data_IF_545282780588
#
_entry.id   IF_545282780588
#
_cell.length_a   1.000
_cell.length_b   1.000
_cell.length_c   1.000
_cell.angle_alpha   90.00
_cell.angle_beta   90.00
_cell.angle_gamma   90.00
#
_symmetry.space_group_name_H-M   'P 1'
#
loop_
_entity.id
_entity.type
_entity.pdbx_description
1 polymer ?
#
# COMPACT_ATOMS: atom_id res chain seq x y z
N UNK A 1 2.69 29.98 -0.02
CA UNK A 1 2.74 28.49 0.67
C UNK A 1 3.46 27.77 -0.29
N UNK A 2 5.05 27.40 -0.41
CA UNK A 2 5.39 26.40 -0.76
C UNK A 2 5.61 25.23 0.10
N UNK A 3 5.44 24.24 -0.82
CA UNK A 3 5.06 22.74 -0.28
C UNK A 3 5.46 21.60 -1.13
N UNK A 4 6.61 20.87 -0.57
CA UNK A 4 6.98 19.71 -1.36
C UNK A 4 6.42 18.51 -1.60
N UNK A 5 5.41 18.31 -0.38
CA UNK A 5 4.63 17.24 -0.13
C UNK A 5 3.40 16.94 1.00
N UNK A 6 2.10 16.70 -0.10
CA UNK A 6 0.92 16.48 0.37
C UNK A 6 0.30 15.19 0.43
N UNK A 7 0.30 15.17 1.88
CA UNK A 7 -0.21 13.71 2.31
C UNK A 7 -1.79 13.62 2.18
N UNK A 8 -2.00 12.50 1.52
CA UNK A 8 -3.85 12.37 2.12
C UNK A 8 -3.96 10.99 1.79
N UNK A 9 -4.87 10.49 2.16
CA UNK A 9 -5.57 9.00 2.36
C UNK A 9 -6.57 9.09 1.30
N UNK A 10 -6.99 7.62 0.31
CA UNK A 10 -7.92 7.45 -0.63
C UNK A 10 -8.91 7.73 -0.38
N UNK A 11 -9.36 7.84 1.04
CA UNK A 11 -10.94 8.31 1.26
C UNK A 11 -10.92 10.00 1.03
N UNK A 12 -9.80 10.98 1.46
CA UNK A 12 -9.57 12.02 1.73
C UNK A 12 -9.66 12.81 0.00
N UNK A 13 -8.99 12.51 -0.58
CA UNK A 13 -8.32 12.60 -1.82
C UNK A 13 -9.55 12.39 -3.16
N UNK A 14 -10.38 10.88 -3.27
CA UNK A 14 -10.99 10.39 -3.81
C UNK A 14 -12.71 10.85 -3.72
N UNK A 15 -12.62 10.39 -1.94
CA UNK A 15 -13.82 10.51 -1.25
C UNK A 15 -14.40 12.18 -1.92
N UNK A 16 -13.62 12.61 -0.91
CA UNK A 16 -14.14 14.15 -0.72
C UNK A 16 -14.08 15.41 -2.17
N UNK A 17 -15.20 15.91 -3.06
CA UNK A 17 -15.61 16.67 -4.06
C UNK A 17 -14.37 17.56 -3.79
N UNK A 18 -14.41 18.30 -2.64
CA UNK A 18 -13.24 19.30 -2.41
C UNK A 18 -11.99 19.07 -2.69
N UNK A 19 -11.44 17.99 -2.73
CA UNK A 19 -9.92 17.23 -3.06
C UNK A 19 -9.91 17.07 -4.49
N UNK A 20 -10.80 16.47 -5.16
CA UNK A 20 -11.18 16.08 -6.30
C UNK A 20 -10.97 17.02 -7.22
N UNK A 21 -11.86 18.21 -6.89
CA UNK A 21 -11.62 19.60 -7.76
C UNK A 21 -10.57 20.13 -7.74
N UNK A 22 -10.34 20.70 -6.26
CA UNK A 22 -8.74 21.23 -6.04
C UNK A 22 -7.71 20.55 -7.06
N UNK A 23 -7.65 18.86 -6.93
CA UNK A 23 -6.59 18.46 -7.99
C UNK A 23 -6.61 18.74 -9.46
N UNK A 24 -7.73 19.08 -9.80
CA UNK A 24 -7.97 19.47 -11.46
C UNK A 24 -7.76 20.91 -11.30
N UNK A 25 -7.84 21.67 -10.54
CA UNK A 25 -7.25 23.02 -11.16
C UNK A 25 -5.86 22.89 -11.46
N UNK A 26 -5.93 24.16 -12.84
CA UNK A 26 -4.61 24.49 -13.37
C UNK A 26 -3.50 24.65 -12.68
N UNK A 27 -3.45 25.11 -11.29
CA UNK A 27 -2.42 25.47 -10.21
C UNK A 27 -1.79 23.88 -9.66
N UNK A 28 -2.65 22.87 -9.75
CA UNK A 28 -2.04 21.66 -8.70
C UNK A 28 -1.12 20.78 -10.09
N UNK A 29 -2.55 20.77 -11.10
CA UNK A 29 -2.38 20.40 -12.51
C UNK A 29 -0.74 20.55 -13.27
N UNK A 30 -0.31 21.88 -12.97
CA UNK A 30 1.37 22.62 -13.12
C UNK A 30 1.96 22.12 -11.92
N UNK A 31 1.82 22.02 -10.41
CA UNK A 31 2.81 21.55 -9.35
C UNK A 31 3.07 20.59 -8.92
N UNK A 32 2.17 19.18 -9.08
CA UNK A 32 2.35 18.24 -8.85
C UNK A 32 3.27 17.33 -9.90
N UNK A 33 4.27 16.98 -9.64
CA UNK A 33 5.15 16.19 -10.36
C UNK A 33 5.31 14.83 -10.49
N UNK A 34 4.47 14.57 -8.79
CA UNK A 34 4.55 12.99 -8.72
C UNK A 34 3.40 12.61 -7.87
N UNK A 35 2.85 11.42 -8.16
CA UNK A 35 2.07 10.48 -7.06
C UNK A 35 2.33 9.52 -6.72
N UNK A 36 2.41 9.58 -5.37
CA UNK A 36 2.93 8.19 -4.48
C UNK A 36 1.98 7.26 -4.25
N UNK A 37 2.31 6.41 -4.41
CA UNK A 37 1.09 5.29 -3.59
C UNK A 37 2.11 4.31 -2.35
N UNK A 38 2.07 5.11 -1.48
CA UNK A 38 2.69 4.35 -0.02
C UNK A 38 2.00 2.84 0.37
N UNK A 39 2.29 2.25 0.71
CA UNK A 39 1.90 0.94 1.08
C UNK A 39 0.84 0.17 0.46
N UNK A 40 1.22 0.08 -1.03
CA UNK A 40 0.49 -0.50 -1.96
C UNK A 40 -0.14 -1.59 -1.64
N UNK A 41 0.18 -2.58 -0.78
CA UNK A 41 0.19 -3.52 -0.69
C UNK A 41 -1.60 -3.85 -0.40
N UNK A 42 -1.87 -2.83 0.47
CA UNK A 42 -3.38 -2.08 0.64
C UNK A 42 -4.14 -2.17 0.03
N UNK A 43 -4.54 -1.78 -1.13
CA UNK A 43 -5.05 -2.07 -2.23
C UNK A 43 -5.67 -3.39 -2.33
N UNK A 44 -4.95 -4.58 -2.42
CA UNK A 44 -5.51 -5.91 -2.41
C UNK A 44 -6.30 -6.16 -1.16
N UNK A 45 -5.20 -5.90 0.46
CA UNK A 45 -5.88 -6.13 1.23
C UNK A 45 -7.49 -5.50 1.59
N UNK A 46 -7.01 -4.18 1.60
CA UNK A 46 -8.57 -3.70 2.30
C UNK A 46 -9.56 -3.25 0.72
N UNK A 47 -8.92 -3.09 -0.31
CA UNK A 47 -9.78 -2.60 -1.52
C UNK A 47 -10.46 -3.43 -1.96
N UNK A 48 -9.79 -4.81 -1.78
CA UNK A 48 -10.90 -6.00 -2.42
C UNK A 48 -11.52 -6.51 -1.93
N UNK A 49 -12.80 -6.78 -1.76
CA UNK A 49 -13.59 -7.75 -0.80
C UNK A 49 -13.71 -9.23 -1.52
N UNK A 50 -14.18 -10.02 -0.37
CA UNK A 50 -14.26 -11.58 -1.19
C UNK A 50 -15.19 -11.89 -1.46
N UNK A 51 -15.64 -12.58 -2.25
CA UNK A 51 -16.61 -12.99 -3.07
C UNK A 51 -17.90 -13.07 -2.80
N UNK A 52 -18.55 -12.51 -1.47
CA UNK A 52 -19.64 -12.09 -0.74
C UNK A 52 -19.06 -11.39 0.40
N UNK A 53 -18.64 -10.26 0.05
CA UNK A 53 -18.27 -9.31 1.59
C UNK A 53 -17.77 -7.88 0.65
N UNK A 54 -17.80 -6.84 0.90
CA UNK A 54 -17.53 -5.54 0.69
C UNK A 54 -15.92 -5.53 1.08
N UNK A 55 -15.33 -4.95 0.01
CA UNK A 55 -13.95 -4.21 0.63
C UNK A 55 -14.48 -3.30 1.93
N UNK A 56 -13.16 -3.31 2.84
CA UNK A 56 -12.96 -3.06 4.30
C UNK A 56 -13.37 -1.37 3.97
N UNK A 57 -11.94 -0.81 3.27
CA UNK A 57 -12.07 0.31 2.86
C UNK A 57 -12.08 0.41 0.73
N UNK A 58 -13.27 0.64 0.68
CA UNK A 58 -13.91 0.98 -1.32
C UNK A 58 -12.67 1.60 -1.79
N UNK A 59 -12.02 2.95 -1.03
CA UNK A 59 -11.35 4.00 -2.04
C UNK A 59 -9.98 3.23 -2.02
N UNK A 60 -9.52 2.39 -1.46
CA UNK A 60 -8.18 1.86 -1.91
C UNK A 60 -7.97 1.25 -3.38
N UNK A 61 -9.28 0.32 -2.85
CA UNK A 61 -9.76 -0.01 -4.92
C UNK A 61 -9.84 0.88 -6.30
N UNK A 62 -9.77 2.27 -5.72
CA UNK A 62 -10.24 3.37 -6.78
C UNK A 62 -8.93 4.37 -6.59
N UNK A 63 -7.79 4.13 -6.07
CA UNK A 63 -6.81 4.52 -6.65
C UNK A 63 -6.21 5.00 -7.45
N UNK A 64 -6.51 3.82 -8.74
CA UNK A 64 -6.80 3.76 -10.16
C UNK A 64 -7.03 5.48 -10.76
N UNK A 65 -8.10 5.61 -10.45
CA UNK A 65 -8.53 7.47 -11.08
C UNK A 65 -7.87 8.08 -10.61
N UNK A 66 -7.14 9.09 -10.05
CA UNK A 66 -5.87 9.72 -10.10
C UNK A 66 -5.15 10.02 -11.49
N UNK A 67 -5.24 9.12 -11.92
CA UNK A 67 -4.82 9.08 -13.21
C UNK A 67 -5.95 9.54 -14.29
N UNK A 68 -7.14 9.61 -14.15
CA UNK A 68 -8.04 10.18 -14.69
C UNK A 68 -8.39 12.07 -14.12
N UNK A 69 -7.84 12.28 -13.12
CA UNK A 69 -7.88 13.15 -12.54
C UNK A 69 -6.59 14.17 -12.43
N UNK A 70 -5.53 13.10 -12.88
CA UNK A 70 -4.05 13.85 -13.01
C UNK A 70 -3.34 13.06 -14.04
N UNK A 71 -3.81 13.34 -15.69
CA UNK A 71 -3.29 12.86 -16.60
C UNK A 71 -2.32 12.48 -17.08
N UNK A 72 -1.22 13.79 -16.36
CA UNK A 72 0.07 13.65 -17.25
C UNK A 72 1.08 13.60 -15.95
N UNK A 73 0.54 13.47 -15.00
CA UNK A 73 1.56 12.90 -13.58
C UNK A 73 2.04 11.67 -13.41
N UNK A 74 2.88 11.21 -13.34
CA UNK A 74 3.66 9.85 -13.27
C UNK A 74 3.20 9.49 -11.65
N UNK A 75 2.66 7.91 -11.68
CA UNK A 75 2.61 7.22 -10.65
C UNK A 75 3.21 6.24 -10.18
N UNK A 76 4.39 6.76 -8.73
CA UNK A 76 5.03 5.57 -8.60
C UNK A 76 4.24 4.74 -7.35
N UNK A 77 4.53 3.42 -6.96
CA UNK A 77 3.64 2.35 -6.23
C UNK A 77 4.95 1.89 -5.44
N UNK A 78 4.86 2.16 -3.80
CA UNK A 78 6.10 1.57 -2.74
C UNK A 78 5.07 0.59 -1.93
N UNK A 79 6.06 -0.74 -1.76
CA UNK A 79 5.51 -1.56 -0.72
C UNK A 79 6.67 -2.26 -0.33
N UNK A 80 6.99 -3.07 0.83
CA UNK A 80 8.33 -3.83 1.02
C UNK A 80 7.35 -5.38 1.13
N UNK A 81 6.24 -5.22 1.23
CA UNK A 81 5.38 -6.93 0.75
C UNK A 81 4.53 -6.94 0.15
N UNK A 82 4.92 -7.80 -1.01
CA UNK A 82 3.73 -7.54 -2.10
C UNK A 82 4.18 -9.26 -2.65
N UNK A 83 3.37 -10.35 -2.74
CA UNK A 83 3.87 -11.58 -3.38
C UNK A 83 3.69 -11.23 -5.10
N UNK A 84 4.09 -11.94 -6.02
CA UNK A 84 3.88 -11.90 -7.32
C UNK A 84 2.39 -11.77 -8.20
N UNK A 85 1.61 -12.47 -7.10
CA UNK A 85 -0.14 -12.33 -7.40
C UNK A 85 -0.48 -10.57 -7.27
N UNK A 86 -0.23 -10.66 -5.58
CA UNK A 86 -0.67 -9.48 -5.69
C UNK A 86 -0.11 -7.80 -5.62
N UNK A 87 1.39 -8.25 -6.58
CA UNK A 87 1.83 -7.18 -7.19
C UNK A 87 1.23 -7.03 -8.64
N UNK A 88 0.98 -8.19 -9.49
CA UNK A 88 0.27 -8.34 -10.45
C UNK A 88 -1.46 -6.78 -10.14
N UNK A 89 -1.69 -7.59 -9.63
CA UNK A 89 -3.57 -7.02 -8.67
C UNK A 89 -3.03 -5.60 -9.05
N UNK A 90 -2.22 -4.85 -7.71
CA UNK A 90 -1.41 -3.50 -7.48
C UNK A 90 -1.35 -3.03 -9.38
N UNK A 91 -1.14 -3.47 -9.82
CA UNK A 91 -0.30 -2.89 -11.31
C UNK A 91 -1.52 -3.03 -12.14
N UNK A 92 -2.41 -3.60 -12.07
CA UNK A 92 -3.63 -3.15 -12.75
C UNK A 92 -4.60 -2.42 -12.49
N UNK A 93 -5.37 -2.45 -10.83
CA UNK A 93 -5.46 -1.70 -10.36
C UNK A 93 -5.25 -0.19 -10.19
N UNK A 94 -4.02 0.11 -10.73
CA UNK A 94 -3.01 1.40 -10.29
C UNK A 94 -2.77 1.59 -12.19
N UNK A 95 -3.75 0.91 -13.05
CA UNK A 95 -3.48 1.50 -14.77
C UNK A 95 -2.04 1.16 -15.13
N UNK A 96 -1.08 0.69 -15.01
CA UNK A 96 0.13 0.65 -15.28
C UNK A 96 0.30 -0.15 -16.55
N UNK A 97 0.95 0.42 -17.06
CA UNK A 97 1.23 -0.20 -18.69
C UNK A 97 2.16 -1.07 -18.72
N UNK A 98 1.84 -2.12 -19.68
CA UNK A 98 3.26 -3.08 -19.65
C UNK A 98 4.83 -2.33 -20.08
N UNK A 99 4.85 -1.55 -19.69
CA UNK A 99 6.12 -0.45 -20.29
C UNK A 99 6.73 0.21 -18.98
N UNK A 100 5.75 -0.49 -17.53
CA UNK A 100 6.14 0.32 -16.44
C UNK A 100 7.30 -0.22 -15.75
N UNK A 101 8.01 -0.10 -15.25
CA UNK A 101 9.18 0.00 -14.40
C UNK A 101 9.29 -0.73 -13.60
N UNK A 102 9.86 -2.02 -13.07
CA UNK A 102 8.90 -2.70 -12.21
C UNK A 102 10.47 -3.15 -11.22
N UNK A 103 10.48 -2.59 -10.33
CA UNK A 103 11.64 -2.78 -9.19
C UNK A 103 11.36 -3.78 -8.35
N UNK A 104 11.89 -5.08 -8.20
CA UNK A 104 11.67 -5.79 -7.01
C UNK A 104 13.64 -6.27 -6.25
N UNK A 105 13.10 -6.30 -5.21
CA UNK A 105 14.40 -6.87 -4.08
C UNK A 105 14.00 -8.40 -4.11
N UNK A 106 15.19 -9.05 -3.07
CA UNK A 106 14.83 -10.10 -2.46
C UNK A 106 14.24 -9.64 -0.88
N UNK A 107 12.60 -9.84 -0.05
CA UNK A 107 12.34 -9.98 1.01
C UNK A 107 14.05 -10.28 2.07
N UNK A 108 14.54 -11.43 1.67
CA UNK A 108 15.25 -11.66 2.50
C UNK A 108 16.08 -11.03 3.68
N UNK A 109 16.64 -11.08 4.59
CA UNK A 109 17.08 -10.33 5.38
C UNK A 109 18.02 -11.47 6.60
N UNK A 110 19.33 -11.68 5.82
CA UNK A 110 20.41 -12.30 6.43
C UNK A 110 20.52 -12.03 8.36
N UNK A 111 19.71 -10.65 8.33
CA UNK A 111 19.79 -10.49 9.97
C UNK A 111 18.49 -11.30 10.95
N UNK A 112 18.03 -12.34 10.01
CA UNK A 112 16.49 -12.40 10.67
C UNK A 112 16.78 -13.99 10.31
N UNK A 113 16.65 -14.46 11.89
CA UNK A 113 16.95 -16.00 11.77
C UNK A 113 14.83 -16.71 12.23
N UNK A 114 14.54 -17.13 11.14
CA UNK A 114 12.66 -18.07 11.71
C UNK A 114 13.53 -19.18 11.73
N UNK A 115 12.51 -19.21 13.53
CA UNK A 115 11.98 -20.61 14.35
C UNK A 115 10.93 -20.66 14.41
N UNK A 116 10.66 -22.36 14.78
CA UNK A 116 8.69 -22.70 14.91
C UNK A 116 9.32 -23.74 16.11
N UNK A 117 8.51 -23.43 17.45
CA UNK A 117 8.67 -24.20 17.94
C UNK A 117 6.94 -24.91 19.00
N UNK A 118 6.76 -26.56 18.75
CA UNK A 118 5.71 -26.24 19.15
C UNK A 118 5.35 -26.50 20.78
N UNK A 119 4.38 -25.59 21.28
CA UNK A 119 4.06 -25.72 22.34
C UNK A 119 2.59 -26.23 22.59
N UNK A 120 2.68 -26.95 24.07
CA UNK A 120 1.67 -27.70 24.25
C UNK A 120 0.25 -26.68 24.75
N UNK A 121 -0.71 -26.94 24.64
CA UNK A 121 -1.76 -26.43 25.29
C UNK A 121 -2.05 -25.79 26.54
N UNK A 122 -1.30 -26.62 27.33
CA UNK A 122 -1.46 -25.87 28.85
C UNK A 122 -0.32 -25.98 29.36
N UNK A 123 0.50 -25.51 28.20
CA UNK A 123 2.29 -25.06 29.13
C UNK A 123 1.98 -23.54 29.29
N UNK A 124 2.36 -22.94 30.66
CA UNK A 124 2.41 -21.67 31.05
C UNK A 124 3.17 -20.65 30.17
N UNK A 125 3.13 -19.54 29.74
CA UNK A 125 3.90 -18.98 29.15
C UNK A 125 4.84 -18.45 29.76
N UNK A 126 5.55 -18.64 30.89
CA UNK A 126 6.68 -17.77 31.51
C UNK A 126 7.22 -19.07 31.07
N UNK A 127 6.63 -20.29 31.06
CA UNK A 127 7.47 -21.58 31.00
C UNK A 127 8.06 -21.54 29.08
N UNK A 128 7.00 -21.26 28.45
CA UNK A 128 6.92 -20.87 27.09
C UNK A 128 8.00 -19.92 26.39
N UNK A 129 7.91 -18.73 27.27
CA UNK A 129 8.47 -17.81 26.85
C UNK A 129 9.80 -17.06 27.59
N UNK A 130 10.20 -18.15 29.11
CA UNK A 130 11.50 -17.77 29.23
C UNK A 130 12.06 -17.64 29.21
N UNK A 131 12.52 -17.86 28.25
CA UNK A 131 13.92 -17.81 27.14
C UNK A 131 14.45 -16.61 26.94
N UNK A 132 13.09 -15.79 26.73
CA UNK A 132 13.24 -14.06 26.04
C UNK A 132 13.86 -13.56 27.01
N UNK A 133 13.35 -13.42 28.66
CA UNK A 133 13.93 -13.00 29.66
C UNK A 133 15.56 -13.39 29.92
N UNK A 134 15.18 -14.33 30.22
CA UNK A 134 16.67 -15.19 30.39
C UNK A 134 17.84 -15.22 29.39
N UNK A 135 17.30 -14.81 27.99
CA UNK A 135 18.63 -14.41 27.23
C UNK A 135 19.24 -13.28 27.19
N UNK A 136 18.74 -12.07 27.81
CA UNK A 136 18.96 -10.97 27.98
C UNK A 136 19.57 -10.74 29.08
#
# INVERSE_FOLDING_TARGET
MECDFLFGSPEALLGERKWRERLQTPEYQRKIKLIVVDEAHTIVQWGIGSKDEEPFREWFSRIGELRSICPKVPIAALTATSSASQRRTILNKLCFSKHSEVIAESPDRENIKITSVQVPNNEDLHTTFGWLIDGL
#
